data_IF_207772197390
#
_entry.id   IF_207772197390
#
_cell.length_a   1.000
_cell.length_b   1.000
_cell.length_c   1.000
_cell.angle_alpha   90.00
_cell.angle_beta   90.00
_cell.angle_gamma   90.00
#
_symmetry.space_group_name_H-M   'P 1'
#
loop_
_entity.id
_entity.type
_entity.pdbx_description
1 polymer ?
#
# COMPACT_ATOMS: atom_id res chain seq x y z
N UNK A 1 9.31 2.19 -20.57
CA UNK A 1 9.35 2.26 -19.54
C UNK A 1 8.55 2.02 -18.21
N UNK A 2 8.92 1.49 -17.12
CA UNK A 2 7.51 1.53 -16.33
C UNK A 2 7.99 1.95 -15.55
N UNK A 3 6.67 2.80 -14.94
CA UNK A 3 6.63 3.74 -13.55
C UNK A 3 6.99 3.37 -12.23
N UNK A 4 7.69 3.93 -11.40
CA UNK A 4 7.80 3.04 -9.98
C UNK A 4 7.49 4.10 -9.29
N UNK A 5 6.68 3.99 -8.55
CA UNK A 5 5.99 4.71 -7.29
C UNK A 5 6.85 4.53 -5.72
N UNK A 6 7.82 5.43 -5.73
CA UNK A 6 9.06 5.11 -4.56
C UNK A 6 8.40 5.32 -3.02
N UNK A 7 8.16 4.61 -2.02
CA UNK A 7 7.38 5.12 -1.07
C UNK A 7 8.69 6.46 0.12
N UNK A 8 8.30 7.61 0.43
CA UNK A 8 8.73 8.44 1.18
C UNK A 8 8.42 8.68 2.52
N UNK A 9 7.03 8.73 2.51
CA UNK A 9 6.42 8.99 4.23
C UNK A 9 5.11 7.40 4.02
N UNK A 10 5.43 6.67 5.16
CA UNK A 10 4.50 5.59 5.45
C UNK A 10 3.57 5.92 6.17
N UNK A 11 2.48 5.85 6.60
CA UNK A 11 0.71 5.98 7.04
C UNK A 11 1.19 5.64 8.56
N UNK A 12 1.07 6.36 9.60
CA UNK A 12 0.85 6.62 11.08
C UNK A 12 -0.11 5.21 11.44
N UNK A 13 -1.25 5.47 10.96
CA UNK A 13 -2.49 4.88 11.55
C UNK A 13 -3.16 3.88 10.35
N UNK A 14 -2.55 3.09 10.26
CA UNK A 14 -2.78 2.11 9.08
C UNK A 14 -1.66 1.79 8.48
N UNK A 15 -1.71 0.57 7.59
CA UNK A 15 -0.28 0.40 6.86
C UNK A 15 -0.74 0.24 4.90
N UNK A 16 0.34 0.42 4.33
CA UNK A 16 0.53 0.79 3.20
C UNK A 16 0.40 -1.13 2.81
N UNK A 17 0.16 -1.71 2.17
CA UNK A 17 0.42 -3.15 1.61
C UNK A 17 0.45 -3.95 0.39
N UNK A 18 0.95 -4.09 0.08
CA UNK A 18 1.64 -5.06 -1.45
C UNK A 18 1.34 -6.57 -1.36
N UNK A 19 0.17 -6.92 -2.18
CA UNK A 19 -0.37 -8.24 -1.98
C UNK A 19 -0.65 -9.09 -3.70
N UNK A 20 0.43 -9.73 -3.70
CA UNK A 20 0.74 -10.53 -4.94
C UNK A 20 -0.40 -11.02 -5.68
N UNK A 21 -1.09 -11.86 -5.20
CA UNK A 21 -2.46 -11.93 -5.24
C UNK A 21 -3.56 -11.35 -4.39
N UNK A 22 -4.33 -10.58 -4.94
CA UNK A 22 -5.26 -10.06 -4.45
C UNK A 22 -6.74 -10.61 -4.41
N UNK A 23 -6.94 -11.67 -5.08
CA UNK A 23 -7.83 -12.48 -5.19
C UNK A 23 -7.91 -13.66 -4.07
N UNK A 24 -6.21 -14.31 -3.80
CA UNK A 24 -6.56 -15.22 -2.86
C UNK A 24 -7.48 -14.71 -1.09
N UNK A 25 -7.55 -16.14 -0.60
CA UNK A 25 -8.62 -16.24 0.47
C UNK A 25 -8.18 -15.61 1.70
N UNK A 26 -8.36 -14.77 2.32
CA UNK A 26 -7.89 -13.98 3.25
C UNK A 26 -6.94 -14.80 4.07
N UNK A 27 -6.87 -16.31 4.22
CA UNK A 27 -6.32 -17.17 5.11
C UNK A 27 -4.76 -17.87 4.38
N UNK A 28 -5.14 -17.50 3.20
CA UNK A 28 -3.74 -17.44 2.31
C UNK A 28 -3.13 -16.08 1.37
N UNK A 29 -3.09 -15.13 1.90
CA UNK A 29 -3.14 -13.68 1.97
C UNK A 29 -2.17 -13.51 2.02
N UNK A 30 -0.78 -13.07 0.85
CA UNK A 30 0.78 -13.41 1.29
C UNK A 30 0.74 -11.90 0.78
N UNK A 31 0.00 -10.69 2.02
CA UNK A 31 0.34 -9.02 2.11
C UNK A 31 1.76 -9.07 2.73
N UNK A 32 2.37 -7.86 2.26
CA UNK A 32 3.08 -7.43 3.09
C UNK A 32 3.41 -5.79 2.93
N UNK A 33 3.60 -5.48 4.28
CA UNK A 33 3.60 -4.08 4.46
C UNK A 33 4.52 -3.53 3.60
N UNK A 34 4.11 -2.01 3.01
CA UNK A 34 5.08 -1.51 1.97
C UNK A 34 6.07 -0.08 3.13
N UNK A 35 7.20 -0.37 2.96
CA UNK A 35 8.01 0.31 3.76
C UNK A 35 8.21 1.51 3.15
N UNK A 36 9.05 2.47 4.05
CA UNK A 36 9.93 3.51 3.26
C UNK A 36 11.00 3.12 2.28
N UNK A 37 11.01 3.66 1.33
CA UNK A 37 12.34 3.11 0.32
C UNK A 37 11.45 2.14 -0.41
N UNK A 38 10.83 1.21 -0.04
CA UNK A 38 10.15 0.52 -1.00
C UNK A 38 9.87 1.16 -2.38
N UNK A 39 9.20 0.06 -3.18
CA UNK A 39 8.48 0.57 -4.25
C UNK A 39 7.35 -0.32 -5.03
N UNK A 40 6.32 0.47 -5.78
CA UNK A 40 5.59 -0.62 -6.56
C UNK A 40 5.27 -0.25 -7.62
N UNK A 41 4.69 -0.60 -8.68
CA UNK A 41 4.54 0.01 -9.98
C UNK A 41 3.14 0.40 -10.56
N UNK A 42 2.93 0.87 -11.62
CA UNK A 42 1.65 1.30 -12.26
C UNK A 42 1.18 0.10 -12.27
N UNK A 43 1.36 -0.91 -13.23
CA UNK A 43 0.86 -2.04 -12.89
C UNK A 43 0.07 -2.77 -11.86
N UNK A 44 1.17 -2.62 -11.01
CA UNK A 44 0.45 -3.09 -9.48
C UNK A 44 -0.50 -2.64 -9.32
N UNK A 45 -0.74 -1.18 -9.35
CA UNK A 45 -1.97 -0.55 -8.67
C UNK A 45 -3.26 -1.08 -9.84
N UNK A 46 -2.68 -1.21 -10.77
CA UNK A 46 -4.29 -1.40 -12.17
C UNK A 46 -4.06 -3.12 -11.65
N UNK A 47 -3.54 -3.90 -10.94
CA UNK A 47 -3.98 -5.10 -11.09
C UNK A 47 -4.15 -4.90 -9.13
N UNK A 48 -5.00 -4.13 -8.86
CA UNK A 48 -5.46 -3.65 -7.59
C UNK A 48 -4.20 -4.59 -6.33
N UNK A 49 -3.25 -4.40 -6.33
CA UNK A 49 -1.96 -5.53 -5.73
C UNK A 49 -1.94 -4.41 -4.23
N UNK A 50 -1.68 -3.21 -4.39
CA UNK A 50 -1.95 -2.15 -3.64
C UNK A 50 -2.97 -1.44 -2.38
N UNK A 51 -2.69 -1.99 -1.61
CA UNK A 51 -4.27 -1.34 -0.56
C UNK A 51 -3.57 -0.97 0.54
N UNK A 52 -4.51 0.50 0.84
CA UNK A 52 -4.44 0.82 2.65
C UNK A 52 -5.14 0.36 3.56
N UNK A 53 -5.29 -0.32 4.63
CA UNK A 53 -5.63 -0.78 5.63
C UNK A 53 -5.45 0.41 6.99
N UNK A 54 -6.32 1.38 6.98
CA UNK A 54 -6.74 2.02 8.74
C UNK A 54 -7.01 1.14 9.77
N UNK A 55 -6.38 1.24 10.31
CA UNK A 55 -5.90 0.17 11.74
C UNK A 55 -7.31 0.66 13.27
N UNK A 56 -7.47 2.49 12.95
CA UNK A 56 -7.88 2.91 13.83
C UNK A 56 -10.00 2.31 14.14
N UNK A 57 -10.40 2.51 15.35
CA UNK A 57 -11.87 2.40 15.59
C UNK A 57 -12.58 3.00 15.10
N UNK A 58 -13.49 2.33 15.05
CA UNK A 58 -15.02 3.19 14.44
C UNK A 58 -15.28 4.12 15.20
N UNK A 59 -15.06 5.46 14.49
CA UNK A 59 -15.61 6.79 15.53
C UNK A 59 -14.50 7.93 15.49
N UNK A 60 -13.37 7.42 15.80
CA UNK A 60 -12.37 8.70 15.31
C UNK A 60 -12.04 8.90 13.78
N UNK A 61 -12.30 9.99 13.65
CA UNK A 61 -11.90 10.43 12.17
C UNK A 61 -10.89 11.30 12.41
N UNK A 62 -9.57 10.19 12.39
CA UNK A 62 -8.46 11.26 11.99
C UNK A 62 -7.88 10.94 10.59
N UNK A 63 -7.42 11.90 9.96
CA UNK A 63 -6.48 12.11 8.93
C UNK A 63 -5.52 11.05 9.24
N UNK A 64 -4.92 10.57 8.12
CA UNK A 64 -3.85 9.52 8.22
C UNK A 64 -3.12 9.78 6.45
N UNK A 65 -1.95 9.46 6.42
CA UNK A 65 -0.96 10.26 5.15
C UNK A 65 0.05 9.26 4.43
N UNK A 66 -0.13 8.86 3.65
CA UNK A 66 1.33 8.59 2.96
C UNK A 66 1.70 9.31 1.83
N UNK A 67 3.20 9.23 1.31
CA UNK A 67 3.84 9.93 0.21
C UNK A 67 4.65 8.86 -0.68
N UNK A 68 4.31 9.17 -1.87
CA UNK A 68 5.42 8.67 -2.96
C UNK A 68 5.80 9.42 -3.78
N UNK A 69 6.98 9.52 -4.14
CA UNK A 69 7.24 10.09 -5.42
C UNK A 69 7.31 9.32 -7.13
N UNK A 70 7.01 9.15 -7.63
CA UNK A 70 7.09 9.35 -9.27
C UNK A 70 8.03 8.92 -9.77
N UNK A 71 8.62 7.97 -10.62
CA UNK A 71 10.46 7.69 -11.15
C UNK A 71 10.01 6.80 -12.32
N UNK A 72 10.34 7.38 -13.77
CA UNK A 72 10.35 6.57 -14.78
C UNK A 72 11.89 5.85 -15.46
#
# INVERSE_FOLDING_TARGET
HELCYVIVEVPDKGFLQYCPDPLAPALDMDCQDLELGKNFTQSDIDLNKVRYIHTMSMGDTETDRFVFVLTD
#
